data_IF_175364015332
#
_entry.id   IF_175364015332
#
_cell.length_a   1.000
_cell.length_b   1.000
_cell.length_c   1.000
_cell.angle_alpha   90.00
_cell.angle_beta   90.00
_cell.angle_gamma   90.00
#
_symmetry.space_group_name_H-M   'P 1'
#
loop_
_entity.id
_entity.type
_entity.pdbx_description
1 polymer ?
#
# COMPACT_ATOMS: atom_id res chain seq x y z
N UNK A 1 7.89 10.36 18.53
CA UNK A 1 6.60 11.06 18.69
C UNK A 1 6.40 11.44 16.95
N UNK A 2 5.72 10.67 16.19
CA UNK A 2 5.47 11.45 15.01
C UNK A 2 4.64 12.63 14.61
N UNK A 3 4.81 13.84 13.83
CA UNK A 3 4.21 14.41 13.44
C UNK A 3 2.73 14.22 13.25
N UNK A 4 1.57 14.32 13.29
CA UNK A 4 0.55 13.89 12.54
C UNK A 4 0.29 14.77 11.53
N UNK A 5 0.82 14.27 10.36
CA UNK A 5 0.33 14.92 8.77
C UNK A 5 -1.05 14.53 8.46
N UNK A 6 -1.58 15.66 8.20
CA UNK A 6 -2.83 15.67 7.53
C UNK A 6 -3.12 15.48 6.65
N UNK A 7 -4.23 14.01 6.30
CA UNK A 7 -3.54 13.37 5.20
C UNK A 7 -4.55 14.49 3.67
N UNK A 8 -3.75 14.25 3.10
CA UNK A 8 -4.22 15.06 1.71
C UNK A 8 -5.59 14.21 0.73
N UNK A 9 -6.24 13.19 0.98
CA UNK A 9 -6.79 12.46 0.75
C UNK A 9 -7.47 11.48 2.02
N UNK A 10 -8.24 10.73 2.29
CA UNK A 10 -8.86 9.57 3.00
C UNK A 10 -10.06 8.94 2.70
N UNK A 11 -9.87 7.61 2.71
CA UNK A 11 -11.14 6.30 2.01
C UNK A 11 -10.70 5.56 3.42
N UNK A 12 -12.34 5.44 3.99
CA UNK A 12 -12.65 4.31 4.91
C UNK A 12 -13.52 3.10 4.07
N UNK A 13 -12.32 1.87 4.05
CA UNK A 13 -13.13 0.78 3.86
C UNK A 13 -13.60 0.00 4.40
N UNK A 14 -14.75 -0.03 4.23
CA UNK A 14 -15.72 -1.10 4.67
C UNK A 14 -15.17 -2.51 4.36
N UNK A 15 -15.62 -3.50 5.89
CA UNK A 15 -15.54 -4.69 5.48
C UNK A 15 -16.18 -5.17 3.87
N UNK A 16 -15.20 -6.35 3.47
CA UNK A 16 -15.56 -7.52 2.61
C UNK A 16 -14.98 -6.33 1.37
N UNK A 17 -15.55 -4.80 1.24
CA UNK A 17 -14.95 -4.27 0.02
C UNK A 17 -13.95 -3.53 -0.25
N UNK A 18 -13.37 -3.23 -1.92
CA UNK A 18 -12.66 -2.91 -1.96
C UNK A 18 -12.25 -1.02 -1.94
N UNK A 19 -11.04 -0.70 -2.24
CA UNK A 19 -11.42 0.79 -2.52
C UNK A 19 -9.56 1.42 -3.13
N UNK A 20 -9.37 2.08 -3.33
CA UNK A 20 -8.21 2.73 -3.74
C UNK A 20 -8.09 4.64 -3.55
N UNK A 21 -6.66 4.67 -3.98
CA UNK A 21 -6.28 5.89 -3.65
C UNK A 21 -5.18 6.26 -5.06
N UNK A 22 -4.89 7.63 -5.61
CA UNK A 22 -4.01 8.11 -6.58
C UNK A 22 -2.80 8.23 -5.90
N UNK A 23 -2.01 8.40 -6.39
CA UNK A 23 -0.63 8.67 -5.14
C UNK A 23 0.55 8.76 -6.58
N UNK A 24 0.31 10.53 -6.12
CA UNK A 24 1.32 11.01 -7.07
C UNK A 24 2.79 10.44 -6.67
N UNK A 25 3.72 10.98 -7.44
CA UNK A 25 5.07 10.59 -7.09
C UNK A 25 5.57 11.48 -5.95
N UNK A 26 6.36 10.76 -4.86
CA UNK A 26 6.46 11.30 -3.61
C UNK A 26 5.62 11.30 -2.23
N UNK A 27 4.39 11.25 -2.58
CA UNK A 27 3.09 10.76 -2.17
C UNK A 27 3.37 9.42 -1.21
N UNK A 28 2.95 9.43 0.04
CA UNK A 28 2.76 8.57 0.93
C UNK A 28 1.35 7.96 1.40
N UNK A 29 1.34 6.56 1.31
CA UNK A 29 -0.21 6.06 2.02
C UNK A 29 -0.01 5.06 3.32
N UNK A 30 -0.80 5.74 3.91
CA UNK A 30 -1.11 5.19 5.78
C UNK A 30 -2.21 4.21 5.22
N UNK A 31 -2.02 3.04 5.68
CA UNK A 31 -2.88 2.34 5.60
C UNK A 31 -3.24 1.39 7.33
N UNK A 32 -4.34 2.34 8.01
CA UNK A 32 -4.73 1.87 9.60
C UNK A 32 -5.89 1.16 9.51
N UNK A 33 -5.34 -0.04 10.74
CA UNK A 33 -6.31 -0.88 10.61
C UNK A 33 -6.82 -0.35 12.10
N UNK A 34 -8.58 0.09 12.09
CA UNK A 34 -9.28 0.47 13.43
C UNK A 34 -9.10 0.00 14.35
N UNK A 35 -9.53 -1.27 14.03
CA UNK A 35 -10.27 -2.36 15.01
C UNK A 35 -8.92 -3.09 15.49
N UNK A 36 -7.52 -3.50 14.91
CA UNK A 36 -6.28 -4.01 15.45
C UNK A 36 -6.21 -5.53 14.58
N UNK A 37 -7.30 -5.94 14.18
CA UNK A 37 -7.28 -7.35 13.56
C UNK A 37 -7.85 -8.11 11.93
N UNK A 38 -7.65 -6.83 11.07
CA UNK A 38 -8.45 -6.72 10.07
C UNK A 38 -7.11 -7.15 9.46
N UNK A 39 -6.94 -8.22 8.39
CA UNK A 39 -6.11 -7.99 7.38
C UNK A 39 -6.70 -7.58 5.83
N UNK A 40 -5.72 -6.77 5.00
CA UNK A 40 -6.36 -5.96 3.71
C UNK A 40 -5.14 -6.33 2.80
N UNK A 41 -5.75 -7.15 1.83
CA UNK A 41 -4.99 -7.39 0.12
C UNK A 41 -4.72 -5.98 0.07
N UNK A 42 -3.12 -5.82 -0.31
CA UNK A 42 -2.99 -4.61 -1.00
C UNK A 42 -2.53 -4.80 -2.30
N UNK A 43 -2.76 -3.57 -3.29
CA UNK A 43 -2.54 -4.02 -4.64
C UNK A 43 -2.11 -2.26 -4.91
N UNK A 44 -1.22 -2.38 -6.56
CA UNK A 44 -0.74 -0.99 -6.71
C UNK A 44 -0.36 -0.73 -8.37
N UNK A 45 -1.01 -0.23 -8.84
CA UNK A 45 -0.91 -0.59 -10.33
C UNK A 45 -0.04 0.93 -10.68
N UNK A 46 0.51 1.55 -12.43
CA UNK A 46 0.80 2.39 -12.65
C UNK A 46 -0.46 3.03 -13.21
N UNK A 47 -0.82 4.22 -13.12
CA UNK A 47 -2.10 5.15 -14.02
C UNK A 47 -2.07 4.75 -15.45
N UNK A 48 -2.74 4.40 -15.34
CA UNK A 48 -3.23 4.08 -17.01
C UNK A 48 -2.58 2.90 -17.65
N UNK A 49 -1.66 1.80 -16.68
CA UNK A 49 -1.36 0.58 -17.37
C UNK A 49 -1.86 -0.39 -16.38
N UNK A 50 -2.53 -1.48 -16.93
CA UNK A 50 -3.28 -2.72 -16.37
C UNK A 50 -2.13 -3.70 -16.46
N UNK A 51 -0.85 -3.62 -17.28
CA UNK A 51 -0.32 -4.78 -17.35
C UNK A 51 1.15 -4.11 -16.34
N UNK A 52 1.11 -3.14 -15.38
CA UNK A 52 2.52 -2.25 -14.63
C UNK A 52 1.99 -2.43 -13.48
N UNK A 53 2.23 -3.49 -12.53
CA UNK A 53 1.51 -3.66 -11.19
C UNK A 53 2.52 -4.10 -10.15
N UNK A 54 2.52 -3.88 -8.50
CA UNK A 54 3.45 -4.67 -7.32
C UNK A 54 3.31 -6.00 -7.77
N UNK A 55 4.49 -6.57 -8.13
CA UNK A 55 4.69 -8.10 -8.33
C UNK A 55 5.58 -8.82 -6.69
N UNK A 56 4.62 -9.50 -5.56
CA UNK A 56 4.88 -10.45 -4.75
C UNK A 56 6.27 -11.13 -5.13
N UNK A 57 5.78 -11.94 -6.60
CA UNK A 57 7.20 -12.99 -6.79
C UNK A 57 8.34 -11.84 -7.40
N UNK A 58 8.27 -10.89 -7.98
CA UNK A 58 9.44 -10.31 -7.78
C UNK A 58 10.08 -9.42 -6.34
N UNK A 59 9.01 -8.92 -5.65
CA UNK A 59 9.55 -8.91 -4.31
C UNK A 59 10.61 -9.62 -3.79
N UNK A 60 9.63 -10.89 -3.77
CA UNK A 60 10.61 -11.70 -3.38
C UNK A 60 11.68 -12.33 -3.49
N UNK A 61 12.03 -12.31 -5.12
CA UNK A 61 13.31 -12.40 -5.92
C UNK A 61 13.97 -11.45 -5.56
N UNK A 62 13.84 -10.37 -5.23
CA UNK A 62 14.64 -9.07 -5.35
C UNK A 62 15.20 -8.65 -3.41
N UNK A 63 14.56 -9.14 -2.82
CA UNK A 63 14.79 -9.11 -1.44
C UNK A 63 15.29 -10.50 -0.78
N UNK A 64 15.15 -11.35 -1.62
CA UNK A 64 15.44 -12.79 -0.95
C UNK A 64 14.79 -12.93 0.51
N UNK A 65 13.73 -12.26 0.53
CA UNK A 65 12.68 -13.18 1.78
C UNK A 65 11.13 -12.77 1.38
N UNK A 66 10.60 -13.66 2.06
CA UNK A 66 8.67 -14.02 2.02
C UNK A 66 8.19 -12.39 2.64
N UNK A 67 8.65 -12.11 3.22
CA UNK A 67 7.69 -10.89 3.52
C UNK A 67 9.30 -9.51 3.61
N UNK A 68 8.09 -7.84 3.32
CA UNK A 68 9.13 -7.06 2.37
C UNK A 68 9.44 -6.51 4.31
N UNK A 69 10.42 -5.39 3.94
CA UNK A 69 10.87 -4.45 5.37
C UNK A 69 10.93 -3.36 5.41
N UNK A 70 10.82 -2.66 6.41
CA UNK A 70 10.34 -1.11 6.54
C UNK A 70 11.93 -0.21 5.47
N UNK A 71 11.71 -0.11 4.67
CA UNK A 71 12.99 1.06 4.14
C UNK A 71 13.54 0.28 2.85
N UNK A 72 13.32 -0.60 2.57
CA UNK A 72 13.23 -1.24 1.15
C UNK A 72 12.20 -1.02 0.02
N UNK A 73 13.11 -1.31 -1.57
CA UNK A 73 11.90 -1.13 -2.34
C UNK A 73 11.34 -2.13 -2.31
N UNK A 74 9.89 -2.00 -2.66
CA UNK A 74 9.27 -2.97 -3.19
C UNK A 74 9.17 -3.45 -4.42
#
# INVERSE_FOLDING_TARGET
MSAQTTPISQVHILPQTGGGVTVLRDQRVRVTCLQGKQVGDLFAFIPGSRGEYLSPSYTLRSLGRLYPEVGKPL
#
